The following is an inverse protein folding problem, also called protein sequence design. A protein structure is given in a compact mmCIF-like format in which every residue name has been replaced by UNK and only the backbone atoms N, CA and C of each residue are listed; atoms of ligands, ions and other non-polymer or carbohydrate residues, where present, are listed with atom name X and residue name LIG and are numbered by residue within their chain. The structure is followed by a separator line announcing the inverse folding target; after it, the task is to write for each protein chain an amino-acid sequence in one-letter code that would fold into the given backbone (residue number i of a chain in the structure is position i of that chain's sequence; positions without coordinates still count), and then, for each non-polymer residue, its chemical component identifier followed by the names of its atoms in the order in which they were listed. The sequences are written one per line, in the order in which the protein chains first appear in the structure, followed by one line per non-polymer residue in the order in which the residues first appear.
data_IF_469947753976
#
_entry.id   IF_469947753976
#
_cell.length_a   1.000
_cell.length_b   1.000
_cell.length_c   1.000
_cell.angle_alpha   90.00
_cell.angle_beta   90.00
_cell.angle_gamma   90.00
#
_symmetry.space_group_name_H-M   'P 1'
#
loop_
_entity.id
_entity.type
_entity.pdbx_description
1 polymer ?
#
# COMPACT_ATOMS: atom_id res chain seq x y z
N UNK A 1 -2.55 0.18 -19.91
CA UNK A 1 -1.29 -0.08 -19.39
C UNK A 1 -0.61 1.20 -19.81
N UNK A 2 -0.07 2.17 -18.86
CA UNK A 2 0.50 3.27 -19.19
C UNK A 2 2.12 3.01 -19.62
N UNK A 3 2.72 3.69 -20.75
CA UNK A 3 3.89 3.49 -21.51
C UNK A 3 4.92 4.10 -20.58
N UNK A 4 4.74 4.58 -19.16
CA UNK A 4 5.51 4.72 -17.76
C UNK A 4 5.85 3.29 -17.24
N UNK A 5 4.47 2.82 -16.88
CA UNK A 5 4.55 1.14 -15.90
C UNK A 5 5.56 0.47 -17.28
N UNK A 6 5.38 0.41 -18.68
CA UNK A 6 6.36 -0.58 -19.15
C UNK A 6 7.26 -0.32 -19.58
N UNK A 7 8.12 0.99 -19.27
CA UNK A 7 9.29 1.48 -19.55
C UNK A 7 10.00 0.35 -17.84
N UNK A 8 9.27 1.32 -16.50
CA UNK A 8 9.22 0.56 -15.49
C UNK A 8 9.68 -0.91 -15.34
N UNK A 9 8.67 -1.72 -15.75
CA UNK A 9 8.75 -2.89 -15.68
C UNK A 9 9.59 -3.57 -16.74
N UNK A 10 10.13 -3.06 -17.98
CA UNK A 10 11.13 -3.40 -18.84
C UNK A 10 12.54 -3.44 -18.21
N UNK A 11 12.81 -2.38 -17.14
CA UNK A 11 14.10 -2.00 -16.71
C UNK A 11 13.75 -3.32 -15.41
N UNK A 12 12.59 -3.36 -14.93
CA UNK A 12 13.03 -4.33 -14.20
C UNK A 12 13.18 -5.71 -14.47
N UNK A 13 12.54 -6.25 -15.44
CA UNK A 13 12.99 -7.09 -15.98
C UNK A 13 14.10 -7.76 -16.47
N UNK A 14 15.21 -6.42 -17.03
CA UNK A 14 16.34 -6.99 -17.14
C UNK A 14 17.27 -6.12 -15.95
N UNK A 15 16.53 -6.17 -14.27
CA UNK A 15 17.81 -5.95 -13.50
C UNK A 15 17.24 -7.00 -12.45
N UNK A 16 16.52 -7.37 -12.48
CA UNK A 16 15.45 -8.37 -11.04
C UNK A 16 15.43 -9.42 -11.64
N UNK A 17 15.02 -9.72 -13.02
CA UNK A 17 14.71 -10.94 -13.68
C UNK A 17 15.96 -12.00 -13.26
N UNK A 18 16.62 -11.98 -13.28
CA UNK A 18 17.95 -12.79 -13.56
C UNK A 18 18.23 -13.38 -11.82
N UNK A 19 17.62 -12.92 -11.19
CA UNK A 19 17.86 -13.02 -9.67
C UNK A 19 17.34 -14.69 -9.16
N UNK A 20 16.41 -15.13 -10.31
CA UNK A 20 15.91 -16.77 -9.11
C UNK A 20 15.81 -16.61 -7.68
N UNK A 21 15.38 -17.82 -7.80
CA UNK A 21 15.02 -18.45 -6.12
C UNK A 21 16.20 -17.75 -4.91
N UNK A 22 16.93 -16.64 -5.49
CA UNK A 22 17.48 -16.02 -4.31
C UNK A 22 16.50 -15.20 -3.02
N UNK A 23 17.25 -14.83 -2.04
CA UNK A 23 16.55 -14.40 -1.43
C UNK A 23 16.69 -12.94 -1.22
N UNK A 24 15.48 -12.35 -1.23
CA UNK A 24 15.49 -10.57 -1.78
C UNK A 24 16.26 -9.58 -0.80
N UNK A 25 16.70 -9.56 0.35
CA UNK A 25 17.55 -9.47 1.23
C UNK A 25 18.96 -9.71 0.87
N UNK A 26 19.29 -10.87 0.16
CA UNK A 26 20.51 -11.33 -0.93
C UNK A 26 21.11 -10.28 -1.88
N UNK A 27 20.24 -9.81 -2.68
CA UNK A 27 20.08 -9.01 -3.77
C UNK A 27 19.58 -7.51 -3.96
N UNK A 28 19.39 -6.86 -1.94
CA UNK A 28 19.11 -5.70 -1.34
C UNK A 28 20.15 -4.43 -2.86
N UNK A 29 21.17 -4.44 -2.66
CA UNK A 29 22.16 -3.78 -3.84
C UNK A 29 20.97 -3.17 -4.79
N UNK A 30 20.80 -4.21 -5.35
CA UNK A 30 20.10 -4.24 -7.07
C UNK A 30 18.83 -3.85 -6.79
N UNK A 31 18.01 -4.24 -5.81
CA UNK A 31 16.77 -3.48 -5.60
C UNK A 31 16.90 -1.62 -5.13
N UNK A 32 18.01 -1.62 -4.41
CA UNK A 32 18.37 -0.42 -4.11
C UNK A 32 19.27 0.40 -5.69
N UNK A 33 19.53 -0.28 -6.60
CA UNK A 33 19.90 0.74 -7.40
C UNK A 33 19.04 1.07 -8.41
N UNK A 34 17.73 -0.32 -8.45
CA UNK A 34 16.76 -0.01 -9.03
C UNK A 34 15.68 1.22 -9.03
N UNK A 35 15.51 1.13 -7.95
CA UNK A 35 14.68 2.04 -7.16
C UNK A 35 15.45 3.69 -7.12
N UNK A 36 16.45 3.70 -6.86
CA UNK A 36 17.53 4.96 -7.13
C UNK A 36 17.46 5.88 -8.82
N UNK A 37 17.64 4.65 -9.96
CA UNK A 37 17.08 5.07 -10.96
C UNK A 37 15.84 5.80 -11.48
N UNK A 38 14.69 4.66 -11.04
CA UNK A 38 13.35 5.28 -11.32
C UNK A 38 13.23 6.24 -10.48
N UNK A 39 13.02 6.33 -9.18
CA UNK A 39 12.40 7.79 -8.43
C UNK A 39 13.62 8.94 -8.81
N UNK A 40 15.29 8.67 -9.58
CA UNK A 40 15.70 9.98 -10.35
C UNK A 40 15.01 9.89 -11.55
N UNK A 41 14.31 9.24 -12.66
CA UNK A 41 13.43 9.34 -13.54
C UNK A 41 12.40 10.20 -13.26
N UNK A 42 11.54 9.54 -11.68
CA UNK A 42 10.47 10.36 -11.41
C UNK A 42 10.58 11.90 -11.11
N UNK A 43 11.92 12.31 -10.61
CA UNK A 43 12.19 13.70 -10.35
C UNK A 43 12.73 14.34 -11.05
N UNK A 44 13.08 13.95 -12.88
CA UNK A 44 13.57 14.59 -13.59
C UNK A 44 12.00 14.90 -14.49
N UNK A 45 11.12 14.42 -14.48
CA UNK A 45 9.64 14.42 -14.88
C UNK A 45 9.37 15.05 -14.26
N UNK A 46 9.38 15.56 -13.12
CA UNK A 46 8.56 16.45 -11.85
C UNK A 46 9.24 17.58 -12.71
N UNK A 47 10.57 18.09 -12.19
CA UNK A 47 11.48 18.72 -12.99
C UNK A 47 10.96 19.58 -13.87
N UNK A 48 10.59 18.82 -15.05
CA UNK A 48 10.39 19.28 -16.67
C UNK A 48 8.51 19.66 -16.35
N UNK A 49 8.08 19.50 -15.44
CA UNK A 49 6.43 20.20 -15.57
C UNK A 49 5.69 19.10 -15.53
N UNK A 50 5.82 17.69 -15.29
CA UNK A 50 5.00 17.05 -14.96
C UNK A 50 4.09 16.77 -13.70
N UNK A 51 2.92 16.83 -13.32
CA UNK A 51 1.90 16.66 -12.61
C UNK A 51 2.26 16.57 -11.36
N UNK A 52 2.00 16.77 -10.06
CA UNK A 52 1.60 15.86 -8.98
C UNK A 52 1.26 14.88 -8.68
N UNK A 53 0.12 15.05 -9.34
CA UNK A 53 -0.88 13.08 -9.46
C UNK A 53 -0.47 12.53 -9.86
N UNK A 54 0.01 13.05 -11.35
CA UNK A 54 1.16 11.74 -11.89
C UNK A 54 2.03 11.39 -11.65
N UNK A 55 3.00 12.07 -10.92
CA UNK A 55 4.10 11.71 -10.15
C UNK A 55 3.97 10.83 -9.24
N UNK A 56 2.84 11.25 -8.31
CA UNK A 56 2.44 10.04 -6.95
C UNK A 56 2.03 8.73 -7.72
N UNK A 57 0.76 8.52 -8.71
CA UNK A 57 0.64 7.50 -9.50
C UNK A 57 1.78 6.10 -9.93
N UNK A 58 2.90 7.33 -10.26
CA UNK A 58 3.80 6.52 -11.19
C UNK A 58 5.16 5.93 -10.21
N UNK A 59 4.82 6.87 -9.20
CA UNK A 59 6.11 5.98 -7.84
C UNK A 59 5.33 5.36 -6.94
N UNK A 60 3.68 5.29 -6.86
CA UNK A 60 2.85 3.69 -6.46
C UNK A 60 3.11 2.92 -7.62
N UNK A 61 3.07 2.79 -8.84
CA UNK A 61 3.06 1.91 -10.35
C UNK A 61 4.62 0.96 -10.14
N UNK A 62 5.73 2.10 -9.53
CA UNK A 62 6.84 1.43 -9.17
C UNK A 62 6.85 0.60 -8.13
N UNK A 63 6.82 1.12 -7.13
CA UNK A 63 6.77 0.67 -5.42
C UNK A 63 6.00 -0.67 -6.02
N UNK A 64 4.74 -0.59 -6.19
CA UNK A 64 4.24 -2.09 -7.05
C UNK A 64 4.92 -2.98 -7.62
N UNK A 65 5.59 -2.50 -8.32
CA UNK A 65 6.79 -3.26 -9.49
C UNK A 65 7.48 -3.87 -8.47
N UNK A 66 8.63 -2.99 -7.84
CA UNK A 66 9.57 -3.52 -6.37
C UNK A 66 8.84 -5.07 -5.70
N UNK A 67 7.45 -4.00 -5.00
CA UNK A 67 6.79 -5.52 -3.99
C UNK A 67 6.22 -6.67 -4.90
N UNK A 68 5.84 -6.46 -6.20
CA UNK A 68 5.69 -7.73 -6.83
C UNK A 68 6.95 -8.65 -6.90
N UNK A 69 8.29 -8.00 -7.57
CA UNK A 69 9.48 -9.25 -7.64
C UNK A 69 9.87 -9.63 -6.16
N UNK A 70 9.60 -8.70 -5.46
CA UNK A 70 10.55 -8.68 -3.64
C UNK A 70 9.11 -10.16 -3.62
N UNK A 71 7.88 -10.05 -3.68
CA UNK A 71 7.11 -11.04 -3.09
C UNK A 71 7.07 -12.41 -3.93
N UNK A 72 7.79 -12.45 -5.16
CA UNK A 72 7.65 -13.50 -5.94
C UNK A 72 9.31 -13.55 -5.43
N UNK A 73 9.96 -13.12 -5.49
CA UNK A 73 11.15 -13.96 -4.89
C UNK A 73 11.50 -14.61 -3.43
N UNK A 74 9.96 -13.91 -2.72
CA UNK A 74 10.43 -14.48 -1.10
C UNK A 74 9.39 -15.81 -1.18
N UNK A 75 8.54 -15.89 -2.11
CA UNK A 75 7.55 -17.40 -2.49
C UNK A 75 8.07 -18.05 -2.73
N UNK A 76 9.13 -17.61 -3.74
CA UNK A 76 9.99 -18.70 -4.39
C UNK A 76 10.89 -19.91 -3.71
N UNK A 77 12.02 -18.74 -2.40
CA UNK A 77 12.87 -19.10 -1.75
C UNK A 77 11.92 -19.87 -0.72
N UNK A 78 10.82 -19.55 -0.37
CA UNK A 78 10.46 -20.21 0.43
C UNK A 78 9.41 -21.51 -0.03
N UNK A 79 8.68 -21.67 -1.08
CA UNK A 79 7.71 -22.90 -1.44
C UNK A 79 8.49 -23.47 -2.48
N UNK A 80 9.74 -22.93 -3.10
CA UNK A 80 10.47 -23.75 -4.10
C UNK A 80 9.72 -23.52 -5.55
N UNK A 81 9.66 -24.11 -6.74
CA UNK A 81 8.84 -23.97 -8.13
C UNK A 81 7.41 -25.08 -7.54
N UNK A 82 7.34 -25.14 -6.67
CA UNK A 82 5.98 -25.85 -6.62
C UNK A 82 4.65 -25.38 -6.85
N UNK A 83 3.71 -25.38 -7.83
CA UNK A 83 2.63 -24.59 -8.45
C UNK A 83 1.57 -24.19 -7.27
N UNK A 84 1.46 -24.92 -5.79
CA UNK A 84 0.59 -24.97 -5.09
C UNK A 84 0.82 -22.89 -4.23
N UNK A 85 -0.21 -22.56 -5.32
CA UNK A 85 -0.14 -21.21 -4.79
C UNK A 85 0.27 -20.72 -3.63
N UNK A 86 0.97 -19.84 -2.90
CA UNK A 86 1.12 -19.21 -1.67
C UNK A 86 0.15 -18.73 -1.06
N UNK A 87 -0.43 -18.70 0.21
CA UNK A 87 -1.16 -18.49 1.27
C UNK A 87 -1.34 -17.34 1.73
N UNK A 88 -0.66 -16.29 0.97
CA UNK A 88 -0.28 -15.16 1.27
C UNK A 88 -0.84 -14.34 0.33
N UNK A 89 -1.45 -12.72 0.67
CA UNK A 89 -1.76 -12.31 -0.41
C UNK A 89 -1.14 -11.16 0.10
N UNK A 90 -0.35 -9.77 -0.85
CA UNK A 90 0.11 -8.55 -0.61
C UNK A 90 -0.50 -7.58 -1.05
N UNK A 91 -1.30 -6.68 0.09
CA UNK A 91 -2.58 -5.70 0.29
C UNK A 91 -1.88 -4.24 0.35
N UNK A 92 -1.79 -2.98 -0.50
CA UNK A 92 -1.31 -1.98 -0.11
C UNK A 92 -2.64 -1.56 0.23
N UNK A 93 -2.45 -0.51 1.48
CA UNK A 93 -3.77 0.45 2.42
C UNK A 93 -3.38 1.81 1.78
N UNK A 94 -4.61 2.20 2.35
CA UNK A 94 -4.62 3.85 2.71
C UNK A 94 -4.24 4.44 0.90
N UNK A 95 -3.57 5.80 1.36
CA UNK A 95 -2.81 6.67 0.36
C UNK A 95 -2.18 5.65 -0.38
N UNK A 96 -1.23 4.64 -0.65
CA UNK A 96 -0.36 3.46 -1.27
C UNK A 96 -1.54 3.02 -1.82
N UNK A 97 -2.47 2.51 -1.28
CA UNK A 97 -3.58 1.55 -1.69
C UNK A 97 -4.73 2.80 -3.29
N UNK A 98 -4.54 3.49 -2.32
CA UNK A 98 -5.27 4.83 -3.38
C UNK A 98 -4.73 5.06 -4.93
N UNK A 99 -3.39 4.61 -4.60
CA UNK A 99 -2.43 5.02 -5.98
C UNK A 99 -1.60 6.34 -5.73
N UNK A 100 -1.86 6.73 -4.36
CA UNK A 100 -1.11 8.54 -4.35
C UNK A 100 0.08 8.34 -3.31
N UNK A 101 1.24 8.11 -3.86
CA UNK A 101 2.13 7.73 -3.24
C UNK A 101 3.08 9.05 -3.46
N UNK A 102 3.06 10.02 -2.60
CA UNK A 102 4.20 11.23 -2.50
C UNK A 102 5.05 10.79 -2.00
N UNK A 103 6.29 11.50 -2.39
CA UNK A 103 7.81 11.88 -2.51
C UNK A 103 7.68 11.41 -0.53
N UNK A 104 8.27 10.27 0.36
CA UNK A 104 8.82 10.56 1.78
C UNK A 104 7.59 9.78 2.40
N UNK A 105 6.24 9.35 1.63
CA UNK A 105 5.05 8.70 2.32
C UNK A 105 5.61 7.43 2.55
N UNK A 106 4.93 6.91 3.68
CA UNK A 106 5.07 5.51 4.42
C UNK A 106 4.41 4.53 3.24
N UNK A 107 4.89 3.71 3.66
CA UNK A 107 4.47 2.20 2.19
C UNK A 107 3.94 1.82 3.48
N UNK A 108 2.22 1.85 3.11
CA UNK A 108 0.96 1.07 3.88
C UNK A 108 0.64 -0.41 3.32
N UNK A 109 0.65 -1.55 3.70
CA UNK A 109 0.59 -2.70 3.09
C UNK A 109 -0.17 -3.68 4.47
N UNK A 110 -0.66 -4.75 3.74
CA UNK A 110 -1.01 -5.95 4.81
C UNK A 110 -0.64 -7.09 4.38
N UNK A 111 -0.66 -7.92 4.81
CA UNK A 111 -0.09 -9.43 4.76
C UNK A 111 -1.14 -10.15 4.85
N UNK A 112 -2.11 -10.96 4.04
CA UNK A 112 -3.22 -11.34 4.06
C UNK A 112 -2.87 -12.73 4.43
N UNK A 113 -3.47 -13.54 5.13
CA UNK A 113 -3.25 -15.20 4.89
C UNK A 113 -4.82 -15.60 5.30
N UNK A 114 -4.82 -17.09 4.61
CA UNK A 114 -6.30 -17.98 4.65
C UNK A 114 -6.30 -17.85 5.63
N UNK A 115 -7.85 -18.25 6.23
CA UNK A 115 -7.59 -18.84 7.81
C UNK A 115 -7.86 -20.37 8.00
N UNK A 116 -7.53 -20.21 9.29
CA UNK A 116 -7.10 -22.22 9.59
C UNK A 116 -6.01 -22.36 10.63
N UNK A 117 -4.67 -21.25 10.79
CA UNK A 117 -4.05 -21.29 11.88
C UNK A 117 -3.89 -20.02 12.31
N UNK A 118 -4.23 -19.66 14.35
CA UNK A 118 -4.05 -18.60 14.84
C UNK A 118 -2.78 -17.71 15.04
N UNK A 119 -1.76 -18.42 14.01
CA UNK A 119 -0.10 -18.54 13.60
C UNK A 119 0.10 -18.72 11.96
N UNK A 120 0.38 -17.69 11.68
CA UNK A 120 0.97 -18.08 10.47
C UNK A 120 2.15 -18.96 10.36
N UNK A 121 2.17 -19.68 9.59
CA UNK A 121 3.36 -21.13 9.32
C UNK A 121 5.11 -20.09 9.46
N UNK A 122 6.14 -20.94 10.41
CA UNK A 122 7.67 -20.46 10.35
C UNK A 122 7.48 -19.71 9.18
N UNK A 123 7.52 -20.41 7.96
CA UNK A 123 7.62 -20.09 6.55
C UNK A 123 7.39 -19.15 5.92
N UNK A 124 6.03 -18.70 6.50
CA UNK A 124 5.29 -17.32 5.92
C UNK A 124 5.77 -16.57 7.19
N UNK A 125 6.14 -16.30 8.02
CA UNK A 125 6.77 -15.35 8.58
C UNK A 125 7.96 -14.99 8.03
N UNK A 126 8.72 -15.87 7.40
CA UNK A 126 10.01 -15.81 6.81
C UNK A 126 9.96 -14.75 6.03
N UNK A 127 8.96 -15.36 5.03
CA UNK A 127 8.49 -14.59 3.89
C UNK A 127 8.30 -13.43 4.07
N UNK A 128 7.46 -13.20 5.13
CA UNK A 128 7.03 -11.53 5.29
C UNK A 128 8.13 -10.80 6.07
N UNK A 129 9.08 -11.52 6.37
CA UNK A 129 10.34 -10.56 7.41
C UNK A 129 11.02 -10.81 6.25
N UNK A 130 11.25 -11.14 5.00
CA UNK A 130 11.82 -11.06 4.01
C UNK A 130 11.44 -9.34 2.83
N UNK A 131 10.18 -9.56 2.84
CA UNK A 131 9.59 -8.38 2.40
C UNK A 131 9.68 -7.12 3.17
N UNK A 132 9.46 -6.92 4.74
CA UNK A 132 9.48 -6.15 5.60
C UNK A 132 10.61 -5.40 5.36
N UNK A 133 12.34 -6.49 5.61
CA UNK A 133 13.61 -6.29 6.09
C UNK A 133 13.68 -5.45 4.68
N UNK A 134 13.47 -6.19 3.21
CA UNK A 134 13.93 -5.37 1.77
C UNK A 134 13.56 -3.98 1.68
N UNK A 135 12.09 -3.62 2.47
CA UNK A 135 11.51 -1.95 2.31
C UNK A 135 11.98 -1.57 3.04
N UNK A 136 12.50 -1.38 4.23
CA UNK A 136 12.90 -1.16 5.59
C UNK A 136 14.91 -1.03 4.89
N UNK A 137 15.16 -1.89 4.69
CA UNK A 137 16.40 -1.41 4.36
C UNK A 137 16.73 -0.60 2.86
N UNK A 138 16.06 -0.95 2.00
CA UNK A 138 15.93 0.10 0.71
C UNK A 138 15.40 1.61 1.11
N UNK A 139 15.34 1.89 2.77
CA UNK A 139 15.05 3.39 2.50
C UNK A 139 13.41 3.98 3.39
N UNK A 140 12.72 2.72 2.84
CA UNK A 140 11.40 3.08 3.38
C UNK A 140 10.06 3.27 4.76
N UNK A 141 9.60 3.77 5.21
CA UNK A 141 9.35 3.78 6.25
C UNK A 141 7.83 2.58 5.74
N UNK A 142 7.22 1.77 6.93
CA UNK A 142 6.39 1.04 6.27
C UNK A 142 5.55 0.43 7.38
N UNK A 143 4.69 1.40 7.55
CA UNK A 143 3.31 0.71 8.72
C UNK A 143 2.76 -0.52 7.87
N UNK A 144 2.79 -1.66 8.37
CA UNK A 144 2.53 -3.36 8.20
C UNK A 144 1.48 -3.54 9.26
N UNK A 145 0.54 -4.73 8.75
CA UNK A 145 0.13 -5.68 9.35
C UNK A 145 -0.28 -6.95 8.93
N UNK A 146 0.08 -7.75 9.31
CA UNK A 146 0.31 -9.38 9.03
C UNK A 146 -1.25 -10.08 9.76
N UNK A 147 -2.69 -10.20 9.01
CA UNK A 147 -3.90 -10.74 9.43
C UNK A 147 -4.41 -11.66 8.51
N UNK A 148 -5.35 -12.74 9.30
CA UNK A 148 -6.33 -13.15 8.44
C UNK A 148 -7.32 -12.06 8.58
N UNK A 149 -8.15 -12.55 7.15
CA UNK A 149 -9.47 -12.11 6.92
C UNK A 149 -10.24 -11.74 8.12
N UNK A 150 -10.79 -12.95 9.22
CA UNK A 150 -11.44 -12.40 10.32
C UNK A 150 -10.75 -11.20 11.16
N UNK A 151 -9.55 -11.10 11.43
CA UNK A 151 -8.96 -10.14 12.27
C UNK A 151 -8.78 -8.84 11.58
N UNK A 152 -8.33 -8.73 10.20
CA UNK A 152 -8.98 -7.26 9.37
C UNK A 152 -10.32 -6.68 9.53
N UNK A 153 -10.98 -7.80 9.49
CA UNK A 153 -12.70 -7.44 9.61
C UNK A 153 -12.76 -7.01 11.08
N UNK A 154 -12.25 -7.48 12.15
CA UNK A 154 -12.31 -7.39 13.49
C UNK A 154 -11.76 -6.00 14.02
N UNK A 155 -10.16 -5.80 13.37
CA UNK A 155 -9.70 -4.71 13.57
C UNK A 155 -10.36 -3.29 12.47
N UNK A 156 -11.24 -3.63 11.75
CA UNK A 156 -11.36 -2.37 11.10
C UNK A 156 -12.70 -2.00 11.50
N UNK A 157 -13.74 -3.07 12.62
CA UNK A 157 -14.68 -2.22 12.92
C UNK A 157 -14.40 -1.83 14.37
N UNK A 158 -13.29 -2.25 14.86
CA UNK A 158 -13.33 -1.81 16.61
C UNK A 158 -11.79 -0.39 16.32
N UNK A 159 -11.58 -0.28 14.68
CA UNK A 159 -10.84 0.90 14.90
C UNK A 159 -10.84 1.76 13.48
N UNK A 160 -11.30 2.76 13.16
CA UNK A 160 -12.03 3.63 12.47
C UNK A 160 -10.50 4.02 11.43
N UNK A 161 -9.49 4.09 11.67
CA UNK A 161 -8.70 4.60 11.29
C UNK A 161 -7.85 3.22 10.29
N UNK A 162 -8.14 2.53 10.65
CA UNK A 162 -7.35 0.87 10.44
C UNK A 162 -8.83 0.90 8.61
N UNK A 163 -10.52 0.80 9.46
CA UNK A 163 -11.20 0.40 8.41
C UNK A 163 -10.88 1.39 7.26
N UNK A 164 -11.02 3.21 7.42
CA UNK A 164 -10.50 3.77 6.48
C UNK A 164 -9.36 3.32 5.54
N UNK A 165 -8.27 3.39 6.06
CA UNK A 165 -7.38 2.59 5.00
C UNK A 165 -7.41 1.55 4.32
N UNK A 166 -8.15 0.41 5.21
CA UNK A 166 -8.88 -0.84 4.20
C UNK A 166 -10.34 -0.73 3.15
N UNK A 167 -11.12 0.69 3.85
CA UNK A 167 -11.31 1.19 2.23
C UNK A 167 -10.47 1.14 0.89
N UNK A 168 -9.44 1.35 0.96
CA UNK A 168 -8.46 2.21 -0.06
C UNK A 168 -7.84 0.26 -0.50
N UNK A 169 -7.69 -0.62 0.08
CA UNK A 169 -6.71 -1.67 -0.01
C UNK A 169 -7.11 -1.84 -1.50
N UNK A 170 -5.97 -2.25 -2.42
CA UNK A 170 -5.72 -2.97 -3.81
C UNK A 170 -4.31 -3.75 -3.66
N UNK A 171 -5.21 -5.26 -4.01
CA UNK A 171 -4.31 -6.04 -3.75
C UNK A 171 -3.03 -5.66 -4.93
N UNK A 172 -1.63 -6.68 -4.78
CA UNK A 172 -0.70 -6.40 -5.42
C UNK A 172 0.28 -6.95 -5.65
N UNK A 173 0.21 -8.45 -5.08
CA UNK A 173 0.89 -9.74 -5.27
C UNK A 173 0.30 -11.07 -4.31
N UNK A 174 0.33 -12.24 -5.10
CA UNK A 174 0.12 -13.43 -4.07
C UNK A 174 -1.46 -14.11 -4.54
N UNK A 175 -2.09 -14.98 -3.42
CA UNK A 175 -3.48 -14.92 -3.63
C UNK A 175 -4.95 -13.84 -3.77
N UNK A 176 -4.77 -13.92 -5.01
CA UNK A 176 -5.73 -13.15 -5.67
C UNK A 176 -7.40 -13.47 -5.27
N UNK A 177 -8.08 -14.70 -4.96
CA UNK A 177 -8.48 -14.86 -4.61
C UNK A 177 -8.74 -14.88 -2.64
N UNK A 178 -7.82 -15.09 -2.21
CA UNK A 178 -7.63 -14.42 -0.94
C UNK A 178 -7.98 -13.36 -0.22
N UNK A 179 -7.58 -12.09 -1.59
CA UNK A 179 -7.51 -10.58 -1.76
C UNK A 179 -9.13 -10.43 -1.83
N UNK A 180 -9.57 -10.99 -3.26
CA UNK A 180 -11.22 -11.05 -3.52
C UNK A 180 -12.10 -10.82 -2.18
N UNK A 181 -11.74 -12.14 -1.70
CA UNK A 181 -12.54 -12.42 -0.13
C UNK A 181 -12.74 -11.92 0.64
N UNK A 182 -11.32 -11.34 1.02
CA UNK A 182 -11.19 -10.43 1.73
C UNK A 182 -12.33 -8.67 1.67
N UNK A 183 -11.84 -8.79 0.02
CA UNK A 183 -12.44 -7.00 -0.25
C UNK A 183 -14.42 -7.70 -0.22
N UNK A 184 -14.64 -8.29 -0.73
CA UNK A 184 -16.09 -8.70 -0.50
C UNK A 184 -16.85 -9.06 1.19
N UNK A 185 -15.93 -9.53 2.05
CA UNK A 185 -16.41 -9.88 3.20
C UNK A 185 -15.88 -8.34 4.12
N UNK A 186 -15.40 -7.24 3.82
CA UNK A 186 -14.57 -6.01 4.13
C UNK A 186 -15.78 -5.38 3.56
N UNK A 187 -16.43 -5.39 2.49
CA UNK A 187 -17.60 -4.65 2.31
C UNK A 187 -18.74 -5.20 2.89
N UNK A 188 -19.35 -6.30 2.93
CA UNK A 188 -20.26 -6.57 3.74
C UNK A 188 -20.44 -6.71 5.30
N UNK A 189 -19.33 -6.71 5.95
CA UNK A 189 -18.94 -6.26 7.19
C UNK A 189 -18.76 -5.58 8.06
N UNK A 190 -18.16 -4.08 7.18
CA UNK A 190 -17.59 -3.19 7.69
C UNK A 190 -18.35 -1.90 6.86
N UNK A 191 -18.96 -1.84 6.00
CA UNK A 191 -19.27 -0.98 5.27
C UNK A 191 -20.99 -0.74 5.20
N UNK A 192 -21.58 -1.60 4.43
CA UNK A 192 -22.90 -2.02 4.47
C UNK A 192 -23.81 -2.15 5.44
N UNK A 193 -24.16 -1.23 5.95
CA UNK A 193 -25.42 -1.01 7.41
C UNK A 193 -24.39 0.13 8.24
N UNK A 194 -23.17 0.30 8.04
CA UNK A 194 -22.55 1.16 8.70
C UNK A 194 -22.35 2.86 8.16
N UNK A 195 -22.77 2.93 6.94
CA UNK A 195 -22.74 4.08 6.21
C UNK A 195 -22.88 5.35 7.18
N UNK A 196 -23.69 5.30 7.96
CA UNK A 196 -24.31 6.87 8.48
C UNK A 196 -23.01 6.74 10.17
N UNK A 197 -23.36 5.87 10.27
CA UNK A 197 -22.12 6.45 11.81
C UNK A 197 -20.51 6.10 10.94
N UNK A 198 -20.36 6.14 9.51
CA UNK A 198 -19.04 6.42 9.50
C UNK A 198 -19.12 7.26 9.16
N UNK A 199 -20.18 8.10 8.00
CA UNK A 199 -20.59 9.94 7.90
C UNK A 199 -20.12 10.74 9.03
N UNK A 200 -21.16 10.19 10.09
CA UNK A 200 -21.41 10.95 11.14
C UNK A 200 -19.73 11.01 11.90
N UNK A 201 -18.96 10.27 12.09
CA UNK A 201 -17.47 10.27 12.38
C UNK A 201 -16.63 10.78 11.54
N UNK A 202 -16.87 10.57 10.56
CA UNK A 202 -15.69 11.39 9.05
C UNK A 202 -16.43 13.33 9.54
N UNK A 203 -17.66 12.94 9.76
CA UNK A 203 -17.60 14.85 10.32
C UNK A 203 -17.06 14.76 10.79
N UNK A 204 -16.90 14.68 12.55
CA UNK A 204 -16.63 14.97 13.44
C UNK A 204 -14.96 14.72 13.17
N UNK A 205 -14.32 13.64 13.00
CA UNK A 205 -12.95 14.34 12.41
C UNK A 205 -12.66 15.26 11.53
N UNK A 206 -13.31 15.92 10.87
CA UNK A 206 -13.20 16.96 10.10
C UNK A 206 -13.37 18.00 10.72
N UNK A 207 -14.29 18.34 11.83
CA UNK A 207 -14.21 19.40 12.57
C UNK A 207 -13.45 20.12 13.42
N UNK A 208 -12.63 18.53 14.19
CA UNK A 208 -11.82 18.34 15.14
C UNK A 208 -10.55 18.79 14.35
N UNK A 209 -9.86 17.80 13.61
CA UNK A 209 -9.07 18.64 12.42
C UNK A 209 -9.08 20.19 12.02
N UNK A 210 -9.86 20.70 11.65
CA UNK A 210 -10.06 22.05 11.15
C UNK A 210 -9.97 23.04 12.51
N UNK A 211 -10.34 22.38 13.51
CA UNK A 211 -10.02 23.59 15.06
C UNK A 211 -8.43 23.37 15.31
N UNK A 212 -7.53 22.15 14.90
CA UNK A 212 -6.77 22.10 14.94
C UNK A 212 -5.46 22.92 14.50
N UNK A 213 -5.86 22.63 12.89
CA UNK A 213 -4.97 23.51 11.52
C UNK A 213 -5.10 24.43 11.29
N UNK A 214 -6.07 24.99 11.96
CA UNK A 214 -6.90 26.19 12.01
C UNK A 214 -8.05 25.94 10.98
N UNK A 215 -8.81 26.92 11.73
CA UNK A 215 -10.54 26.60 11.23
C UNK A 215 -11.04 27.63 10.02
N UNK A 216 -9.90 28.19 9.11
CA UNK A 216 -9.88 29.07 8.19
C UNK A 216 -9.33 28.54 6.86
N UNK A 217 -10.17 29.00 5.92
CA UNK A 217 -8.98 28.95 4.48
C UNK A 217 -7.97 30.06 3.88
N UNK A 218 -8.16 31.31 5.16
CA UNK A 218 -7.42 32.36 4.98
C UNK A 218 -5.94 32.53 5.85
N UNK A 219 -5.46 31.19 6.46
CA UNK A 219 -4.33 31.38 6.71
C UNK A 219 -2.99 31.63 6.23
N UNK A 220 -2.02 32.52 6.56
CA UNK A 220 -1.12 32.54 5.85
C UNK A 220 0.01 31.34 5.57
N UNK A 221 -0.17 30.86 6.69
CA UNK A 221 0.44 29.10 6.44
C UNK A 221 -0.57 28.16 6.51
N UNK A 222 -0.62 27.74 5.55
CA UNK A 222 -2.25 26.64 6.03
C UNK A 222 -1.39 25.19 5.78
N UNK A 223 -2.27 24.49 6.73
CA UNK A 223 -1.87 23.12 6.76
C UNK A 223 -1.92 22.40 5.21
N UNK A 224 -1.68 22.27 4.16
CA UNK A 224 -2.04 21.69 3.24
C UNK A 224 -2.74 20.10 2.87
N UNK A 225 -2.02 19.13 3.94
CA UNK A 225 -2.74 17.88 4.12
C UNK A 225 -4.22 18.44 5.07
N UNK A 226 -3.99 18.61 5.82
CA UNK A 226 -5.11 18.82 6.83
C UNK A 226 -5.61 20.37 7.86
N UNK A 227 -5.07 21.02 7.09
CA UNK A 227 -6.10 22.10 6.88
C UNK A 227 -7.15 22.32 6.67
N UNK A 228 -8.24 23.46 6.64
CA UNK A 228 -9.55 23.60 5.75
C UNK A 228 -9.06 23.79 4.43
N UNK A 229 -9.84 22.97 3.56
CA UNK A 229 -9.80 23.03 2.03
C UNK A 229 -8.70 22.35 1.64
N UNK A 230 -7.76 21.56 2.63
CA UNK A 230 -6.77 20.91 2.50
C UNK A 230 -6.94 19.43 2.21
N UNK A 231 -6.08 18.82 1.62
CA UNK A 231 -5.70 17.34 0.86
C UNK A 231 -6.84 16.56 1.25
N UNK A 232 -6.90 16.17 3.13
CA UNK A 232 -7.63 15.25 3.94
C UNK A 232 -8.90 15.98 3.86
N UNK A 233 -9.66 17.09 3.02
CA UNK A 233 -11.03 17.28 2.96
C UNK A 233 -11.53 16.59 1.45
N UNK A 234 -10.47 16.84 0.68
CA UNK A 234 -11.18 15.63 -0.62
C UNK A 234 -10.99 14.61 -0.23
N UNK A 235 -9.76 14.12 0.20
CA UNK A 235 -10.05 12.74 0.48
C UNK A 235 -11.60 11.77 1.50
N UNK A 236 -11.29 12.82 2.17
CA UNK A 236 -12.93 12.72 3.17
C UNK A 236 -13.90 12.91 2.08
N UNK A 237 -14.10 13.48 0.99
CA UNK A 237 -15.80 13.28 0.55
C UNK A 237 -15.72 11.70 -0.77
N UNK A 238 -14.16 11.46 -0.93
CA UNK A 238 -14.09 10.26 -1.59
C UNK A 238 -14.70 8.79 -0.78
N UNK A 239 -14.31 8.86 0.65
CA UNK A 239 -14.46 8.15 1.80
C UNK A 239 -15.95 8.13 1.86
N UNK A 240 -17.03 9.21 1.82
CA UNK A 240 -18.45 9.28 2.10
C UNK A 240 -18.99 8.89 1.14
N UNK A 241 -18.35 8.83 -0.29
CA UNK A 241 -18.64 8.24 -1.33
C UNK A 241 -18.65 6.86 -1.86
N UNK A 242 -17.86 6.28 -1.15
CA UNK A 242 -17.31 4.82 -1.29
C UNK A 242 -18.76 4.21 -1.13
#
# INVERSE_FOLDING_TARGET
MSRHLEQVLAHAENQLAAMGARRPTEVLPLYKKFLKVEEHRLRLKHQAGGGGREICARRAELVDVLLQYVFGAAATAAHGDEASGTPLALIALGGYGRGELNPFSDVDVMLLHRQGSRKISPHLEEMVQQVLYLLWDSGFKVGHSTRSTKEAITQANHDMLTKTAMLESRFLAGDAELAQEFREQFRSKCVEGHEREYVEMRMHDQVARHKKFGDSVYLQEPHVKSGCGGLRDYQNLLWMTY
#
